data_IF_539289583909
#
_entry.id   IF_539289583909
#
_cell.length_a   1.000
_cell.length_b   1.000
_cell.length_c   1.000
_cell.angle_alpha   90.00
_cell.angle_beta   90.00
_cell.angle_gamma   90.00
#
_symmetry.space_group_name_H-M   'P 1'
#
loop_
_entity.id
_entity.type
_entity.pdbx_description
1 polymer ?
#
# COMPACT_ATOMS: atom_id res chain seq x y z
N UNK A 1 52.27 -52.87 45.34
CA UNK A 1 51.47 -51.51 44.86
C UNK A 1 50.14 -51.43 43.65
N UNK A 2 49.18 -51.95 43.96
CA UNK A 2 47.93 -51.97 42.81
C UNK A 2 47.21 -50.52 43.61
N UNK A 3 47.55 -49.99 42.25
CA UNK A 3 47.10 -48.56 41.69
C UNK A 3 45.22 -48.54 42.10
N UNK A 4 45.04 -47.93 42.92
CA UNK A 4 43.28 -47.51 43.43
C UNK A 4 42.64 -46.10 42.51
N UNK A 5 43.63 -45.98 41.60
CA UNK A 5 43.28 -45.09 40.74
C UNK A 5 41.92 -44.84 39.89
N UNK A 6 41.78 -45.64 39.08
CA UNK A 6 40.67 -46.05 38.10
C UNK A 6 39.54 -46.13 38.49
N UNK A 7 39.35 -46.64 40.20
CA UNK A 7 37.86 -46.68 40.34
C UNK A 7 37.78 -45.57 40.90
N UNK A 8 38.20 -44.69 41.34
CA UNK A 8 37.74 -43.53 41.92
C UNK A 8 37.30 -42.50 40.57
N UNK A 9 38.10 -42.36 39.71
CA UNK A 9 37.70 -41.57 38.57
C UNK A 9 36.33 -42.01 37.79
N UNK A 10 35.88 -43.67 37.79
CA UNK A 10 34.75 -43.71 37.25
C UNK A 10 33.63 -43.52 38.17
N UNK A 11 33.65 -43.50 39.72
CA UNK A 11 32.31 -42.79 40.21
C UNK A 11 32.66 -41.45 40.66
N UNK A 12 33.33 -40.85 40.00
CA UNK A 12 32.90 -39.23 40.37
C UNK A 12 32.50 -38.96 38.75
N UNK A 13 32.96 -40.31 37.86
CA UNK A 13 31.99 -39.41 36.31
C UNK A 13 30.46 -40.41 36.63
N UNK A 14 29.99 -40.83 37.54
CA UNK A 14 29.02 -41.67 37.50
C UNK A 14 27.89 -40.82 38.56
N UNK A 15 28.51 -40.09 39.71
CA UNK A 15 28.14 -39.09 40.43
C UNK A 15 27.98 -37.99 39.94
N UNK A 16 28.86 -37.25 38.66
CA UNK A 16 28.27 -36.28 37.82
C UNK A 16 27.38 -36.58 36.91
N UNK A 17 27.24 -37.80 36.38
CA UNK A 17 26.06 -38.05 35.66
C UNK A 17 24.81 -38.11 36.29
N UNK A 18 24.50 -38.57 37.07
CA UNK A 18 23.45 -38.76 38.07
C UNK A 18 23.02 -37.25 38.90
N UNK A 19 24.04 -36.18 38.76
CA UNK A 19 23.76 -34.83 39.40
C UNK A 19 23.34 -34.27 38.29
N UNK A 20 23.70 -34.04 36.78
CA UNK A 20 23.67 -33.59 35.57
C UNK A 20 21.75 -33.93 35.52
N UNK A 21 21.54 -35.88 35.52
CA UNK A 21 20.21 -36.40 35.21
C UNK A 21 19.01 -35.66 36.12
N UNK A 22 19.72 -35.30 37.36
CA UNK A 22 18.40 -34.78 38.27
C UNK A 22 18.07 -33.63 38.32
N UNK A 23 19.35 -32.84 38.07
CA UNK A 23 19.15 -31.09 37.25
C UNK A 23 18.22 -30.83 35.94
N UNK A 24 18.01 -32.14 35.43
CA UNK A 24 17.21 -32.01 34.08
C UNK A 24 15.81 -32.47 34.62
N UNK A 25 15.41 -33.83 35.22
CA UNK A 25 14.35 -33.70 36.05
C UNK A 25 13.77 -32.81 36.71
N UNK A 26 14.50 -31.77 37.47
CA UNK A 26 13.83 -30.83 38.36
C UNK A 26 13.37 -29.65 37.25
N UNK A 27 13.96 -29.15 36.33
CA UNK A 27 13.28 -28.03 35.35
C UNK A 27 13.31 -28.80 34.44
N UNK A 28 12.60 -29.13 33.71
CA UNK A 28 11.75 -29.63 32.56
C UNK A 28 12.08 -28.56 31.50
N UNK A 29 12.74 -28.73 30.44
CA UNK A 29 12.69 -27.91 29.38
C UNK A 29 11.28 -27.32 29.07
N UNK A 30 10.71 -26.03 29.20
CA UNK A 30 9.75 -24.81 28.99
C UNK A 30 9.36 -25.62 27.88
N UNK A 31 8.19 -26.40 27.59
CA UNK A 31 7.50 -26.96 26.19
C UNK A 31 6.90 -25.68 26.06
N UNK A 32 7.18 -25.36 24.65
CA UNK A 32 6.78 -24.06 23.87
C UNK A 32 5.36 -24.43 24.01
N UNK A 33 4.72 -23.14 24.03
CA UNK A 33 3.24 -22.99 24.26
C UNK A 33 2.64 -23.66 22.78
N UNK A 34 1.73 -24.37 23.11
CA UNK A 34 1.09 -25.01 21.60
C UNK A 34 0.80 -24.06 20.16
N UNK A 35 1.07 -24.43 19.69
CA UNK A 35 1.73 -23.58 18.52
C UNK A 35 0.02 -23.19 17.91
N UNK A 36 -0.71 -21.95 18.20
CA UNK A 36 -2.14 -21.88 18.31
C UNK A 36 -2.17 -20.93 16.38
N UNK A 37 -0.86 -21.29 15.89
CA UNK A 37 -1.09 -20.83 14.28
C UNK A 37 -2.05 -20.92 13.49
N UNK A 38 -2.44 -22.07 13.57
CA UNK A 38 -3.44 -22.91 12.94
C UNK A 38 -5.11 -22.75 12.64
N UNK A 39 -5.23 -22.47 14.14
CA UNK A 39 -6.55 -21.94 14.92
C UNK A 39 -6.29 -20.52 14.43
N UNK A 40 -5.50 -19.52 14.46
CA UNK A 40 -5.19 -18.22 14.09
C UNK A 40 -5.31 -17.99 12.44
N UNK A 41 -4.66 -18.70 11.54
CA UNK A 41 -4.95 -18.92 10.30
C UNK A 41 -6.27 -19.37 9.90
N UNK A 42 -6.97 -20.03 10.81
CA UNK A 42 -8.32 -20.52 10.16
C UNK A 42 -9.50 -19.51 10.44
N UNK A 43 -9.28 -18.64 11.68
CA UNK A 43 -10.41 -17.66 11.89
C UNK A 43 -9.69 -16.65 10.91
N UNK A 44 -8.50 -16.33 10.68
CA UNK A 44 -7.62 -15.37 9.60
C UNK A 44 -8.70 -15.75 8.21
N UNK A 45 -8.68 -16.60 7.62
CA UNK A 45 -9.15 -17.23 6.19
C UNK A 45 -10.65 -17.12 6.23
N UNK A 46 -11.28 -17.48 7.68
CA UNK A 46 -12.66 -17.29 7.42
C UNK A 46 -12.62 -15.81 7.64
N UNK A 47 -12.45 -14.91 8.28
CA UNK A 47 -12.50 -13.73 7.98
C UNK A 47 -12.48 -12.88 6.83
N UNK A 48 -11.74 -13.71 5.85
CA UNK A 48 -11.51 -13.05 4.30
C UNK A 48 -11.78 -13.37 3.59
N UNK A 49 -12.73 -14.77 3.72
CA UNK A 49 -13.31 -15.84 2.81
C UNK A 49 -12.37 -16.37 1.86
N UNK A 50 -11.43 -16.71 2.42
CA UNK A 50 -10.77 -17.58 1.53
C UNK A 50 -10.58 -18.99 1.08
N UNK A 51 -10.39 -19.51 -0.21
CA UNK A 51 -10.87 -20.63 -0.63
C UNK A 51 -9.32 -21.35 -0.65
N UNK A 52 -8.99 -22.68 -1.00
CA UNK A 52 -7.99 -22.93 -1.61
C UNK A 52 -8.33 -24.08 -2.14
N UNK A 53 -7.46 -23.89 -3.44
CA UNK A 53 -8.38 -25.67 -4.56
C UNK A 53 -7.33 -27.23 -4.04
N UNK A 54 -6.72 -27.06 -2.92
CA UNK A 54 -6.72 -28.22 -2.81
C UNK A 54 -5.58 -28.25 -1.38
N UNK A 55 -6.06 -29.23 -0.31
CA UNK A 55 -4.96 -29.25 0.69
C UNK A 55 -3.83 -28.71 0.82
N UNK A 56 -2.77 -29.42 -0.44
CA UNK A 56 -1.44 -28.70 -0.96
C UNK A 56 -1.38 -27.27 -0.64
N UNK A 57 -1.91 -26.38 -1.20
CA UNK A 57 -2.25 -24.87 -1.72
C UNK A 57 -2.37 -24.41 -0.42
N UNK A 58 -3.15 -24.79 0.69
CA UNK A 58 -3.64 -24.42 1.72
C UNK A 58 -2.94 -24.55 2.98
N UNK A 59 -1.76 -25.85 2.66
CA UNK A 59 -0.69 -26.12 3.54
C UNK A 59 0.80 -25.20 3.01
N UNK A 60 0.69 -25.36 2.22
CA UNK A 60 1.46 -23.62 1.35
C UNK A 60 1.35 -22.31 2.19
N UNK A 61 -0.13 -21.88 1.86
CA UNK A 61 -0.62 -20.60 2.46
C UNK A 61 -0.83 -20.73 3.85
N UNK A 62 -0.92 -21.54 4.81
CA UNK A 62 -0.23 -21.80 6.25
C UNK A 62 1.06 -21.19 6.54
N UNK A 63 1.83 -22.13 5.93
CA UNK A 63 3.38 -21.56 6.02
C UNK A 63 3.24 -20.26 6.09
N UNK A 64 2.90 -19.56 4.30
CA UNK A 64 3.21 -18.28 4.27
C UNK A 64 2.87 -17.56 5.46
N UNK A 65 1.48 -17.70 5.70
CA UNK A 65 0.78 -16.98 6.63
C UNK A 65 1.57 -16.63 7.80
N UNK A 66 1.80 -17.89 8.51
CA UNK A 66 2.60 -17.65 9.70
C UNK A 66 4.44 -17.29 9.57
N UNK A 67 4.81 -16.95 8.65
CA UNK A 67 5.99 -16.67 8.45
C UNK A 67 5.42 -15.38 8.28
N UNK A 68 4.78 -14.69 7.50
CA UNK A 68 4.28 -13.19 7.52
C UNK A 68 4.02 -12.35 9.31
N UNK A 69 3.17 -13.89 9.51
CA UNK A 69 2.52 -13.24 11.20
C UNK A 69 4.12 -13.80 11.70
N UNK A 70 4.40 -14.03 12.09
CA UNK A 70 6.14 -13.93 12.86
C UNK A 70 7.28 -12.84 12.39
N UNK A 71 7.28 -12.22 11.51
CA UNK A 71 7.93 -11.51 10.49
C UNK A 71 7.49 -10.18 11.34
N UNK A 72 5.87 -9.60 11.32
CA UNK A 72 4.79 -8.93 11.51
C UNK A 72 5.24 -8.99 13.30
N UNK A 73 5.13 -9.77 14.38
CA UNK A 73 5.80 -9.94 15.48
C UNK A 73 7.06 -9.52 15.53
N UNK A 74 7.95 -10.04 15.15
CA UNK A 74 9.22 -9.29 14.97
C UNK A 74 9.22 -8.13 14.77
N UNK A 75 9.01 -7.33 13.95
CA UNK A 75 8.93 -5.87 13.63
C UNK A 75 8.23 -5.27 14.51
N UNK A 76 7.16 -5.71 15.26
CA UNK A 76 6.07 -4.77 16.25
C UNK A 76 7.02 -4.98 17.38
N UNK A 77 7.68 -5.98 17.91
CA UNK A 77 8.64 -6.07 19.42
C UNK A 77 9.96 -4.92 19.14
N UNK A 78 10.33 -5.00 17.74
CA UNK A 78 11.69 -3.78 17.53
C UNK A 78 11.36 -2.27 17.15
N UNK A 79 10.66 -2.20 17.13
CA UNK A 79 9.97 -0.79 16.66
C UNK A 79 8.75 -0.40 17.94
N UNK A 80 8.75 -1.27 18.98
CA UNK A 80 8.11 -0.55 20.41
C UNK A 80 9.41 0.52 20.56
N UNK A 81 8.31 1.69 20.24
CA UNK A 81 9.27 3.15 20.35
C UNK A 81 9.52 3.82 21.91
N UNK A 82 10.59 3.23 22.70
CA UNK A 82 10.74 4.36 23.92
C UNK A 82 10.23 6.04 23.67
N UNK A 83 9.42 6.68 24.52
CA UNK A 83 9.64 8.20 24.27
C UNK A 83 10.21 8.81 25.63
N UNK A 84 11.24 9.15 25.63
CA UNK A 84 11.39 9.93 26.78
C UNK A 84 11.57 11.87 26.13
N UNK A 85 10.28 12.28 27.04
CA UNK A 85 10.48 13.69 27.03
C UNK A 85 10.94 14.37 28.01
N UNK A 86 12.50 14.85 27.61
CA UNK A 86 13.68 15.39 28.44
C UNK A 86 14.73 15.81 28.03
N UNK A 87 14.69 17.08 27.16
CA UNK A 87 16.03 18.10 27.05
C UNK A 87 16.84 17.79 26.04
N UNK A 88 16.98 16.70 25.14
CA UNK A 88 18.26 16.51 24.71
C UNK A 88 18.19 15.80 23.67
N UNK A 89 18.42 15.98 22.26
CA UNK A 89 18.31 15.48 21.17
C UNK A 89 17.56 14.73 20.04
N UNK A 90 17.80 14.69 18.61
CA UNK A 90 16.46 14.23 18.21
C UNK A 90 16.78 12.63 17.83
N UNK A 91 15.73 11.77 18.54
CA UNK A 91 15.55 10.09 18.28
C UNK A 91 14.71 10.30 16.88
N UNK A 92 15.39 9.15 16.05
CA UNK A 92 14.41 8.65 15.64
C UNK A 92 13.21 7.86 15.64
N UNK A 93 11.70 8.67 15.55
CA UNK A 93 10.45 7.78 16.07
C UNK A 93 10.13 7.29 14.60
N UNK A 94 10.43 5.71 14.49
CA UNK A 94 9.43 5.37 13.54
C UNK A 94 8.13 5.02 13.81
N UNK A 95 7.20 6.13 13.56
CA UNK A 95 5.75 5.86 13.73
C UNK A 95 5.06 4.79 13.16
N UNK A 96 5.91 3.93 11.76
CA UNK A 96 5.48 2.61 10.94
C UNK A 96 5.06 1.94 11.75
N UNK A 97 3.77 1.46 11.73
CA UNK A 97 3.10 0.12 12.28
C UNK A 97 2.75 -0.66 10.88
N UNK A 98 3.47 -2.06 11.22
CA UNK A 98 2.88 -3.30 10.49
C UNK A 98 1.39 -3.98 10.65
N UNK A 99 0.70 -4.91 10.57
CA UNK A 99 -0.31 -5.44 10.77
C UNK A 99 -1.01 -6.37 9.90
N UNK A 100 -1.30 -7.79 10.70
CA UNK A 100 -1.61 -9.09 9.73
C UNK A 100 -3.54 -8.00 9.15
N UNK A 101 -3.10 -8.51 7.65
CA UNK A 101 -4.31 -8.17 6.74
C UNK A 101 -4.82 -9.06 5.77
N UNK A 102 -5.60 -8.87 4.69
CA UNK A 102 -6.17 -10.17 3.59
C UNK A 102 -5.09 -10.50 2.93
N UNK A 103 -3.58 -9.84 2.97
CA UNK A 103 -2.97 -10.10 2.11
C UNK A 103 -1.78 -11.34 2.71
N UNK A 104 -2.06 -11.61 4.20
CA UNK A 104 -1.16 -12.56 5.09
C UNK A 104 -0.82 -14.21 4.48
N UNK A 105 -1.13 -14.36 3.74
CA UNK A 105 -0.78 -16.00 3.02
C UNK A 105 -0.53 -15.77 1.85
N UNK A 106 0.07 -14.45 1.62
CA UNK A 106 0.74 -14.16 0.31
C UNK A 106 2.49 -13.46 0.56
N UNK A 107 3.16 -13.80 -0.08
CA UNK A 107 4.87 -13.30 -0.17
C UNK A 107 4.40 -11.73 -0.42
N UNK A 108 5.42 -11.21 -0.68
CA UNK A 108 6.03 -9.54 -0.93
C UNK A 108 5.60 -9.74 -2.56
N UNK A 109 6.68 -10.66 -3.28
CA UNK A 109 6.66 -10.75 -4.79
C UNK A 109 5.78 -10.97 -5.27
N UNK A 110 4.56 -12.25 -4.77
CA UNK A 110 3.50 -12.54 -5.20
C UNK A 110 2.37 -11.49 -4.81
N UNK A 111 2.09 -10.82 -3.95
CA UNK A 111 1.79 -9.66 -3.70
C UNK A 111 1.88 -8.71 -4.41
N UNK A 112 3.02 -8.50 -4.87
CA UNK A 112 3.02 -7.19 -5.73
C UNK A 112 2.98 -7.55 -7.07
N UNK A 113 2.83 -8.75 -7.38
CA UNK A 113 2.53 -9.18 -9.36
C UNK A 113 0.93 -9.10 -9.24
N UNK A 114 0.34 -9.75 -8.36
CA UNK A 114 -1.31 -9.75 -8.37
C UNK A 114 -1.85 -8.50 -7.88
N UNK A 115 -1.79 -7.41 -7.39
CA UNK A 115 -2.39 -6.14 -6.98
C UNK A 115 -1.32 -5.16 -7.11
N UNK A 116 -0.56 -5.34 -8.26
CA UNK A 116 -0.35 -3.70 -8.28
C UNK A 116 -0.32 -3.89 -10.13
N UNK A 117 -0.31 -2.67 -10.74
CA UNK A 117 -0.87 -2.86 -11.92
C UNK A 117 -0.35 -1.65 -13.07
N UNK A 118 0.99 -0.69 -12.61
CA UNK A 118 1.55 0.17 -13.16
C UNK A 118 2.37 -0.46 -14.72
N UNK A 119 1.68 -0.09 -15.82
CA UNK A 119 2.71 -0.60 -16.88
C UNK A 119 3.32 0.16 -17.89
N UNK A 120 4.57 0.10 -17.42
CA UNK A 120 5.90 1.41 -18.04
C UNK A 120 5.75 1.43 -19.60
N UNK A 121 5.11 0.38 -20.43
CA UNK A 121 5.51 -0.28 -21.79
C UNK A 121 4.76 1.16 -22.71
N UNK A 122 5.42 1.74 -23.45
CA UNK A 122 5.07 2.91 -23.94
C UNK A 122 5.07 4.36 -23.59
N UNK A 123 5.58 4.71 -22.32
CA UNK A 123 4.83 5.43 -21.45
C UNK A 123 5.95 6.78 -22.03
N UNK A 124 5.50 7.89 -22.58
CA UNK A 124 6.19 8.98 -23.03
C UNK A 124 5.80 10.45 -21.85
N UNK A 125 7.00 10.91 -20.90
CA UNK A 125 6.16 11.75 -19.81
C UNK A 125 5.86 12.71 -20.98
N UNK A 126 4.71 12.97 -20.46
CA UNK A 126 3.51 14.66 -20.86
C UNK A 126 4.62 15.82 -20.53
N UNK A 127 4.89 17.04 -21.29
CA UNK A 127 5.24 18.18 -20.48
C UNK A 127 4.61 18.78 -19.46
N UNK A 128 5.69 19.10 -18.34
CA UNK A 128 4.74 18.91 -17.26
C UNK A 128 4.96 20.90 -17.13
N UNK A 129 3.55 20.98 -16.79
CA UNK A 129 2.62 21.55 -16.26
C UNK A 129 3.12 22.72 -14.63
N UNK A 130 4.07 23.87 -14.82
CA UNK A 130 4.38 24.61 -13.83
C UNK A 130 3.38 25.55 -12.82
N UNK A 131 3.26 25.48 -11.85
CA UNK A 131 2.31 25.89 -10.83
C UNK A 131 3.09 27.07 -10.18
N UNK A 132 2.91 28.47 -10.83
CA UNK A 132 3.91 29.19 -10.22
C UNK A 132 3.87 29.63 -8.54
N UNK A 133 5.45 29.59 -7.44
CA UNK A 133 5.79 29.13 -6.25
C UNK A 133 5.26 30.31 -4.96
N UNK A 134 4.55 31.31 -5.91
CA UNK A 134 3.84 31.92 -4.83
C UNK A 134 2.30 31.70 -4.57
N UNK A 135 1.80 30.92 -5.65
CA UNK A 135 0.78 30.27 -5.26
C UNK A 135 0.10 29.88 -3.76
N UNK A 136 -0.56 30.62 -3.10
CA UNK A 136 -1.13 30.06 -1.72
C UNK A 136 -1.69 28.28 -1.79
N UNK A 137 -0.70 27.78 -0.49
CA UNK A 137 -1.27 27.03 -0.17
C UNK A 137 -1.31 27.06 1.23
N UNK A 138 -2.75 26.30 1.73
CA UNK A 138 -2.44 25.08 3.56
C UNK A 138 -1.49 24.38 3.73
N UNK A 139 -1.15 24.68 4.72
CA UNK A 139 -0.17 24.01 5.79
C UNK A 139 -0.76 22.50 6.03
N UNK A 140 -1.65 22.28 5.62
CA UNK A 140 -2.38 20.65 5.87
C UNK A 140 -4.18 21.23 4.86
N UNK A 141 -4.22 20.01 3.96
CA UNK A 141 -5.00 19.63 3.33
C UNK A 141 -5.44 17.99 3.58
N UNK A 142 -6.53 18.10 3.72
CA UNK A 142 -7.60 16.47 3.23
C UNK A 142 -8.19 17.14 2.75
N UNK A 143 -8.60 16.16 1.75
CA UNK A 143 -10.04 16.33 0.34
C UNK A 143 -10.78 15.39 1.27
N UNK A 144 -10.70 14.47 2.38
CA UNK A 144 -11.44 13.81 2.72
C UNK A 144 -12.73 14.70 3.64
N UNK A 145 -12.02 15.76 4.75
CA UNK A 145 -13.03 16.32 5.90
C UNK A 145 -13.72 17.51 4.37
N UNK A 146 -13.22 17.96 3.44
CA UNK A 146 -13.71 18.66 2.32
C UNK A 146 -15.05 17.94 1.66
N UNK A 147 -15.22 16.04 1.90
CA UNK A 147 -16.05 15.85 1.14
C UNK A 147 -15.82 15.34 -0.80
N UNK A 148 -14.35 15.83 -0.62
CA UNK A 148 -13.88 15.44 -2.20
C UNK A 148 -13.42 14.02 -2.43
N UNK A 149 -13.47 13.22 -1.70
CA UNK A 149 -13.03 12.06 -1.82
C UNK A 149 -14.07 10.75 -1.63
N UNK A 150 -14.36 9.67 -2.14
CA UNK A 150 -14.90 8.76 -1.96
C UNK A 150 -14.72 7.56 -1.51
N UNK A 151 -15.48 6.75 -0.98
CA UNK A 151 -15.19 5.43 -0.22
C UNK A 151 -14.14 4.90 -0.89
N UNK A 152 -13.55 4.07 0.13
CA UNK A 152 -11.94 3.22 -0.66
C UNK A 152 -12.53 2.06 -0.98
N UNK A 153 -12.81 1.51 -2.22
CA UNK A 153 -13.03 0.60 -3.27
C UNK A 153 -11.63 -0.33 -2.70
N UNK A 154 -12.36 -1.65 -3.62
CA UNK A 154 -10.86 -2.99 -3.86
C UNK A 154 -11.10 -3.56 -5.42
N UNK A 155 -10.19 -3.51 -5.47
CA UNK A 155 -9.36 -3.29 -6.81
C UNK A 155 -9.90 -5.24 -7.11
N UNK A 156 -9.82 -5.92 -6.47
CA UNK A 156 -9.72 -7.72 -6.78
C UNK A 156 -8.32 -7.92 -7.15
N UNK A 157 -8.20 -8.97 -7.43
CA UNK A 157 -6.79 -9.67 -8.31
C UNK A 157 -6.51 -9.31 -9.90
N UNK A 158 -7.74 -7.97 -10.27
CA UNK A 158 -7.64 -7.73 -11.50
C UNK A 158 -6.46 -6.02 -11.43
N UNK A 159 -5.06 -6.07 -12.01
CA UNK A 159 -4.29 -4.99 -12.03
C UNK A 159 -4.63 -3.66 -12.97
N UNK A 160 -5.37 -3.10 -12.24
CA UNK A 160 -6.46 -1.82 -12.23
C UNK A 160 -6.33 -1.04 -11.94
N UNK A 161 -5.27 -0.89 -10.61
CA UNK A 161 -4.87 0.12 -9.42
C UNK A 161 -4.81 1.73 -10.28
N UNK A 162 -4.21 2.05 -11.94
CA UNK A 162 -4.14 2.65 -12.35
C UNK A 162 -5.98 3.70 -12.84
N UNK A 163 -6.91 2.68 -13.16
CA UNK A 163 -8.16 3.25 -13.09
C UNK A 163 -8.47 3.68 -12.13
N UNK A 164 -8.55 3.04 -10.78
CA UNK A 164 -8.81 3.60 -9.45
C UNK A 164 -8.14 4.78 -9.29
N UNK A 165 -7.01 5.18 -9.31
CA UNK A 165 -6.33 5.98 -9.06
C UNK A 165 -6.51 7.45 -9.99
N UNK A 166 -7.34 6.64 -11.22
CA UNK A 166 -7.60 7.84 -12.35
C UNK A 166 -8.99 8.73 -11.70
N UNK A 167 -9.77 7.55 -11.42
CA UNK A 167 -11.06 7.45 -11.17
C UNK A 167 -11.24 8.56 -9.92
N UNK A 168 -10.37 7.94 -8.76
CA UNK A 168 -10.22 8.85 -7.77
C UNK A 168 -9.52 10.67 -7.63
N UNK A 169 -9.53 10.77 -8.65
CA UNK A 169 -8.77 12.36 -8.73
C UNK A 169 -9.71 12.47 -10.17
N UNK A 170 -10.39 12.59 -10.61
CA UNK A 170 -11.70 12.77 -10.76
C UNK A 170 -12.91 12.83 -10.46
N UNK A 171 -13.39 12.30 -9.55
CA UNK A 171 -14.23 12.21 -8.97
C UNK A 171 -13.78 13.44 -8.03
N UNK A 172 -12.80 13.25 -7.03
CA UNK A 172 -12.63 14.84 -6.38
C UNK A 172 -12.57 16.04 -6.85
N UNK A 173 -11.73 16.31 -8.18
CA UNK A 173 -12.05 17.42 -8.68
C UNK A 173 -13.62 17.51 -9.72
N UNK A 174 -13.95 16.69 -9.64
CA UNK A 174 -15.62 16.85 -9.87
C UNK A 174 -16.78 17.68 -8.63
N UNK A 175 -16.11 17.27 -7.44
CA UNK A 175 -16.47 17.60 -6.14
C UNK A 175 -16.12 19.05 -5.80
N UNK A 176 -14.98 19.26 -6.22
CA UNK A 176 -13.98 20.64 -6.05
C UNK A 176 -14.59 21.65 -7.21
N UNK A 177 -15.50 21.07 -8.16
CA UNK A 177 -15.86 21.95 -9.32
C UNK A 177 -17.62 22.59 -9.58
N UNK A 178 -18.59 21.46 -9.18
CA UNK A 178 -19.30 21.60 -9.15
C UNK A 178 -20.39 20.83 -7.70
N UNK A 179 -19.30 20.89 -7.17
CA UNK A 179 -20.13 20.91 -6.04
C UNK A 179 -20.74 19.14 -5.55
N UNK A 180 -20.78 18.39 -6.31
CA UNK A 180 -21.18 16.97 -6.79
C UNK A 180 -20.23 15.73 -6.44
N UNK A 181 -20.27 14.96 -5.10
CA UNK A 181 -19.28 14.30 -5.19
C UNK A 181 -20.24 12.71 -5.86
N UNK A 182 -19.89 12.52 -7.17
CA UNK A 182 -20.40 11.15 -7.39
C UNK A 182 -19.37 9.62 -7.78
N UNK A 183 -19.45 8.88 -7.36
CA UNK A 183 -18.94 7.14 -7.57
C UNK A 183 -18.76 6.98 -9.09
N UNK A 184 -17.61 7.21 -9.65
CA UNK A 184 -17.21 6.99 -11.12
C UNK A 184 -16.83 5.15 -10.88
N UNK A 185 -17.08 5.24 -12.89
CA UNK A 185 -17.11 3.54 -13.34
C UNK A 185 -15.55 3.58 -13.32
N UNK A 186 -14.30 2.82 -12.23
CA UNK A 186 -13.47 2.06 -13.16
C UNK A 186 -13.47 0.98 -14.17
N UNK A 187 -14.29 0.31 -13.80
CA UNK A 187 -14.83 -0.50 -15.35
C UNK A 187 -15.10 -0.22 -16.64
N UNK A 188 -14.85 1.41 -16.37
CA UNK A 188 -14.92 2.07 -18.03
C UNK A 188 -13.53 2.44 -18.76
N UNK A 189 -12.69 2.84 -17.54
CA UNK A 189 -11.60 2.49 -18.00
C UNK A 189 -11.19 1.51 -18.30
N UNK A 190 -11.36 -0.12 -17.29
CA UNK A 190 -10.95 -1.27 -17.61
C UNK A 190 -10.86 -1.80 -18.96
N UNK A 191 -12.22 -1.63 -19.72
CA UNK A 191 -12.58 -1.99 -20.45
C UNK A 191 -12.74 -1.09 -21.85
N UNK A 192 -12.36 -0.10 -21.86
CA UNK A 192 -12.17 1.00 -22.93
C UNK A 192 -10.69 1.51 -23.22
N UNK A 193 -9.67 1.78 -22.34
CA UNK A 193 -8.50 2.55 -22.64
C UNK A 193 -7.56 1.46 -23.11
N UNK A 194 -7.72 1.67 -24.77
CA UNK A 194 -6.49 0.85 -25.29
C UNK A 194 -5.24 1.46 -25.52
N UNK A 195 -4.58 2.33 -24.25
CA UNK A 195 -3.24 2.61 -24.34
C UNK A 195 -3.19 1.81 -23.00
N UNK A 196 -3.82 1.44 -22.24
CA UNK A 196 -3.89 0.34 -20.95
C UNK A 196 -3.96 -1.18 -21.49
N UNK A 197 -3.93 -2.05 -20.69
CA UNK A 197 -4.51 -3.55 -21.08
C UNK A 197 -5.23 -3.91 -20.05
N UNK A 198 -6.22 -3.32 -19.24
CA UNK A 198 -7.13 -3.73 -18.17
C UNK A 198 -6.65 -3.84 -17.04
N UNK A 199 -7.11 -5.57 -17.14
CA UNK A 199 -6.33 -6.01 -15.65
C UNK A 199 -4.86 -6.71 -15.94
N UNK A 200 -4.15 -6.53 -17.06
CA UNK A 200 -2.90 -6.97 -16.86
C UNK A 200 -1.96 -5.92 -16.82
N UNK A 201 -2.45 -4.31 -16.42
CA UNK A 201 -2.35 -3.07 -15.66
C UNK A 201 -1.88 -2.00 -16.98
N UNK A 202 -1.86 -0.76 -16.82
CA UNK A 202 -2.14 0.20 -17.39
C UNK A 202 -1.34 1.79 -16.91
N UNK A 203 -2.01 2.39 -17.27
CA UNK A 203 -1.43 4.19 -16.68
C UNK A 203 -2.51 5.06 -16.59
N UNK A 204 -2.32 5.80 -16.03
CA UNK A 204 -3.05 6.92 -15.46
C UNK A 204 -3.00 8.05 -16.20
N UNK A 205 -1.99 8.60 -17.15
CA UNK A 205 -1.97 8.71 -18.35
C UNK A 205 -2.93 8.98 -19.23
N UNK A 206 -2.67 7.22 -20.37
CA UNK A 206 -3.76 6.95 -21.36
C UNK A 206 -5.14 7.11 -20.52
N UNK A 207 -5.50 6.78 -19.19
CA UNK A 207 -7.45 7.12 -18.61
C UNK A 207 -7.51 8.23 -18.80
N UNK A 208 -6.93 8.97 -18.23
CA UNK A 208 -7.14 10.16 -18.22
C UNK A 208 -7.52 11.18 -19.58
N UNK A 209 -6.88 11.13 -20.51
CA UNK A 209 -6.56 11.28 -22.10
C UNK A 209 -7.72 10.60 -22.86
N UNK A 210 -8.29 9.66 -22.42
CA UNK A 210 -9.51 8.79 -22.81
C UNK A 210 -10.67 9.79 -22.54
N UNK A 211 -11.03 9.72 -20.71
CA UNK A 211 -11.96 10.27 -20.42
C UNK A 211 -11.97 11.74 -20.93
N UNK A 212 -10.66 12.26 -21.33
CA UNK A 212 -10.66 14.19 -21.61
C UNK A 212 -11.41 14.13 -23.04
N UNK A 213 -10.56 13.14 -24.09
CA UNK A 213 -10.94 12.70 -25.55
C UNK A 213 -12.31 12.41 -25.35
N UNK A 214 -13.06 11.87 -24.64
CA UNK A 214 -14.56 11.17 -24.97
C UNK A 214 -15.71 12.56 -24.26
N UNK A 215 -15.00 13.19 -23.50
CA UNK A 215 -15.76 14.09 -22.85
C UNK A 215 -16.10 14.10 -21.12
N UNK A 216 -16.63 12.69 -20.67
CA UNK A 216 -16.49 12.00 -19.18
C UNK A 216 -16.28 11.29 -19.61
N UNK A 217 -16.71 10.45 -17.76
CA UNK A 217 -16.97 8.88 -17.37
C UNK A 217 -18.18 8.75 -16.63
N UNK A 218 -18.49 7.97 -16.96
CA UNK A 218 -20.04 7.56 -16.30
C UNK A 218 -19.93 6.82 -14.95
N UNK A 219 -20.79 6.91 -14.20
CA UNK A 219 -20.99 6.35 -12.78
C UNK A 219 -20.67 4.87 -12.55
N UNK A 220 -20.34 4.52 -11.30
CA UNK A 220 -20.34 3.42 -11.05
C UNK A 220 -21.50 2.21 -10.63
N UNK A 221 -22.58 3.02 -10.60
CA UNK A 221 -23.93 2.27 -10.58
C UNK A 221 -24.71 1.73 -11.96
N UNK A 222 -23.71 2.62 -13.21
CA UNK A 222 -24.13 2.65 -14.56
C UNK A 222 -23.12 1.55 -15.24
N UNK A 223 -22.10 1.40 -14.64
CA UNK A 223 -21.19 0.57 -15.07
C UNK A 223 -20.31 0.06 -14.56
N UNK A 224 -20.97 -0.87 -13.22
CA UNK A 224 -20.12 -1.56 -11.98
C UNK A 224 -18.90 -1.88 -12.43
N UNK A 225 -18.08 -2.39 -11.23
CA UNK A 225 -16.66 -3.30 -11.06
C UNK A 225 -16.63 -4.34 -11.37
N UNK A 226 -16.24 -4.97 -12.51
CA UNK A 226 -16.43 -6.30 -12.07
C UNK A 226 -15.30 -7.26 -11.89
N UNK A 227 -14.25 -6.34 -12.00
CA UNK A 227 -12.95 -7.00 -11.34
C UNK A 227 -12.27 -8.11 -12.47
N UNK A 228 -12.54 -8.30 -13.76
CA UNK A 228 -11.82 -8.58 -14.96
C UNK A 228 -12.00 -7.56 -15.86
N UNK A 229 -11.61 -8.67 -16.81
CA UNK A 229 -11.44 -7.59 -18.75
C UNK A 229 -12.99 -7.81 -19.02
N UNK A 230 -13.71 -6.73 -19.57
CA UNK A 230 -14.90 -6.78 -20.37
C UNK A 230 -15.14 -6.13 -21.45
N UNK A 231 -16.03 -6.09 -21.91
CA UNK A 231 -16.20 -5.49 -23.34
C UNK A 231 -16.75 -3.68 -22.93
N UNK A 232 -15.82 -3.11 -23.67
CA UNK A 232 -16.31 -1.46 -23.79
C UNK A 232 -17.71 -1.46 -24.18
N UNK A 233 -18.32 -0.91 -23.35
CA UNK A 233 -20.04 -0.36 -23.43
C UNK A 233 -19.76 0.97 -24.28
N UNK A 234 -19.38 1.35 -25.35
CA UNK A 234 -19.56 2.27 -26.77
C UNK A 234 -20.32 3.65 -26.04
N UNK A 235 -21.74 3.09 -26.00
CA UNK A 235 -22.56 3.86 -25.69
C UNK A 235 -22.36 4.67 -24.60
N UNK A 236 -22.12 3.89 -23.19
CA UNK A 236 -21.63 4.43 -21.69
C UNK A 236 -20.51 5.39 -22.19
N UNK A 237 -19.39 5.26 -22.84
CA UNK A 237 -18.39 6.04 -23.22
C UNK A 237 -18.27 7.23 -23.69
N UNK A 238 -19.57 7.10 -25.09
CA UNK A 238 -19.75 8.24 -25.82
C UNK A 238 -20.89 8.93 -25.12
N UNK A 239 -22.10 8.63 -24.82
CA UNK A 239 -23.07 9.30 -24.34
C UNK A 239 -23.21 9.38 -22.71
N UNK A 240 -22.84 8.63 -22.03
CA UNK A 240 -23.28 8.60 -20.69
C UNK A 240 -22.33 9.28 -19.45
N UNK A 241 -22.23 10.79 -18.93
CA UNK A 241 -21.28 11.42 -18.86
C UNK A 241 -21.97 11.95 -17.13
N UNK A 242 -21.07 11.52 -16.12
CA UNK A 242 -21.95 11.88 -14.88
C UNK A 242 -20.52 13.01 -14.09
N UNK A 243 -19.07 12.65 -15.07
CA UNK A 243 -18.63 13.55 -14.54
C UNK A 243 -17.51 14.15 -16.01
N UNK A 244 -17.34 15.56 -16.14
CA UNK A 244 -16.77 15.75 -17.40
C UNK A 244 -14.83 15.92 -16.90
N UNK A 245 -14.09 15.54 -17.93
CA UNK A 245 -12.76 15.72 -17.73
C UNK A 245 -12.45 16.60 -19.17
N UNK A 246 -11.62 17.83 -19.42
CA UNK A 246 -11.37 18.59 -20.60
C UNK A 246 -9.71 17.67 -20.92
N UNK A 247 -8.85 17.36 -19.80
CA UNK A 247 -7.63 17.39 -19.94
C UNK A 247 -6.77 16.81 -18.78
N UNK A 248 -5.51 16.82 -18.98
CA UNK A 248 -4.82 16.66 -17.56
C UNK A 248 -3.56 16.99 -17.61
N UNK A 249 -3.05 17.45 -16.47
CA UNK A 249 -1.65 18.01 -16.77
C UNK A 249 -0.44 17.21 -15.74
N UNK A 250 0.61 16.95 -16.29
CA UNK A 250 1.66 16.20 -15.46
C UNK A 250 2.24 17.31 -14.32
N UNK A 251 2.76 16.81 -13.33
CA UNK A 251 3.63 17.61 -12.50
C UNK A 251 5.02 18.03 -12.70
N UNK A 252 5.59 18.77 -12.23
CA UNK A 252 6.84 18.21 -13.00
C UNK A 252 7.72 17.58 -12.20
N UNK A 253 8.34 16.74 -12.27
CA UNK A 253 9.06 15.03 -12.29
C UNK A 253 10.02 15.99 -10.71
N UNK A 254 9.90 15.04 -9.84
CA UNK A 254 10.82 14.75 -8.77
C UNK A 254 11.09 16.55 -8.00
N UNK A 255 9.46 16.71 -8.04
CA UNK A 255 9.15 18.25 -7.38
C UNK A 255 8.37 18.20 -6.54
N UNK A 256 8.74 17.59 -5.28
CA UNK A 256 7.63 17.66 -4.46
C UNK A 256 6.73 19.41 -3.55
N UNK A 257 7.50 20.12 -4.06
CA UNK A 257 7.31 21.61 -3.96
C UNK A 257 5.91 21.92 -5.16
N UNK A 258 5.88 21.60 -6.03
CA UNK A 258 5.41 21.70 -7.23
C UNK A 258 3.69 20.50 -7.17
N UNK A 259 4.04 19.38 -6.64
CA UNK A 259 2.80 18.43 -6.06
C UNK A 259 2.57 18.99 -5.16
N UNK A 260 3.01 19.68 -4.25
CA UNK A 260 2.20 20.06 -3.08
C UNK A 260 1.18 21.34 -3.50
N UNK A 261 1.86 22.29 -4.46
CA UNK A 261 0.98 23.31 -4.67
C UNK A 261 -0.54 22.24 -5.94
N UNK A 262 0.19 21.28 -6.42
CA UNK A 262 -1.00 20.68 -6.96
C UNK A 262 -2.26 20.11 -6.00
N UNK A 263 -1.27 19.04 -5.31
CA UNK A 263 -2.26 18.55 -4.45
C UNK A 263 -3.68 19.39 -3.41
N UNK A 264 -2.54 21.21 -3.02
CA UNK A 264 -3.15 22.03 -2.79
C UNK A 264 -4.56 22.42 -3.24
N UNK A 265 -4.90 21.96 -4.53
CA UNK A 265 -5.67 22.29 -5.55
C UNK A 265 -7.16 21.28 -5.86
N UNK A 266 -5.94 19.96 -5.70
CA UNK A 266 -7.34 18.86 -5.95
C UNK A 266 -6.46 17.30 -5.53
N UNK A 267 -6.98 16.42 -5.71
CA UNK A 267 -6.54 14.96 -5.79
C UNK A 267 -5.24 15.07 -6.91
N UNK A 268 -4.44 14.63 -6.95
CA UNK A 268 -3.07 13.83 -7.63
C UNK A 268 -2.97 12.54 -7.94
N UNK A 269 -2.50 12.01 -8.90
CA UNK A 269 -2.38 10.43 -8.54
C UNK A 269 -0.64 10.73 -8.84
N UNK A 270 -0.49 9.47 -8.51
CA UNK A 270 1.39 8.76 -8.05
C UNK A 270 1.31 7.44 -8.28
N UNK A 271 2.74 7.62 -8.86
CA UNK A 271 2.86 6.18 -8.93
C UNK A 271 3.89 6.12 -7.53
N UNK A 272 4.36 4.62 -6.80
CA UNK A 272 4.80 4.44 -6.16
C UNK A 272 5.53 2.91 -6.14
N UNK A 273 6.57 2.51 -5.59
CA UNK A 273 7.27 1.25 -5.37
C UNK A 273 6.41 0.85 -4.15
N UNK A 274 5.50 -0.62 -4.35
CA UNK A 274 4.50 -0.83 -3.20
C UNK A 274 5.43 -2.74 -3.03
N UNK A 275 6.04 -2.94 -3.52
CA UNK A 275 6.65 -4.52 -3.39
C UNK A 275 7.25 -4.84 -2.05
N UNK A 276 7.29 -3.91 -0.83
CA UNK A 276 7.77 -4.39 0.31
C UNK A 276 6.88 -4.92 0.90
N UNK A 277 7.28 -5.94 2.18
CA UNK A 277 6.57 -6.88 2.74
C UNK A 277 5.82 -5.60 3.97
N UNK A 278 6.95 -4.42 4.45
CA UNK A 278 6.08 -3.66 5.31
C UNK A 278 5.28 -2.89 4.47
N UNK A 279 5.40 -2.28 3.26
CA UNK A 279 3.72 -1.86 2.02
C UNK A 279 2.84 -2.69 2.35
N UNK A 280 3.05 -3.67 1.71
CA UNK A 280 1.97 -5.18 1.95
C UNK A 280 1.44 -4.95 3.94
N UNK A 281 1.56 -5.52 4.73
CA UNK A 281 1.57 -4.86 5.87
C UNK A 281 1.19 -4.09 6.67
N UNK A 282 1.28 -2.57 5.95
CA UNK A 282 1.17 -1.45 6.62
C UNK A 282 -0.19 -0.95 7.57
N UNK A 283 0.23 -0.65 8.16
CA UNK A 283 -1.04 -0.59 9.16
C UNK A 283 -1.25 0.87 10.37
N UNK A 284 -0.59 1.75 9.84
CA UNK A 284 -0.16 2.93 10.40
C UNK A 284 1.12 3.76 10.23
N UNK A 285 0.65 5.14 11.02
CA UNK A 285 2.15 5.91 10.87
C UNK A 285 2.54 6.42 9.32
N UNK A 286 3.92 7.18 9.83
CA UNK A 286 4.53 7.75 8.54
C UNK A 286 5.56 6.60 7.99
N UNK A 287 4.96 6.37 6.81
CA UNK A 287 5.72 5.33 6.17
C UNK A 287 7.09 5.86 5.33
N UNK A 288 8.31 5.60 5.73
CA UNK A 288 9.40 6.22 5.35
C UNK A 288 9.78 4.93 3.86
N UNK A 289 9.60 4.28 3.59
CA UNK A 289 10.45 2.38 3.65
C UNK A 289 10.37 1.54 4.35
N UNK A 290 11.39 0.68 3.90
CA UNK A 290 12.00 0.16 2.53
C UNK A 290 10.97 0.39 1.86
N UNK A 291 11.65 0.80 0.41
CA UNK A 291 11.21 0.84 -0.44
C UNK A 291 12.10 1.67 -2.04
N UNK A 292 11.98 1.69 -3.26
CA UNK A 292 13.09 2.10 -4.31
C UNK A 292 12.43 3.42 -4.03
N UNK A 293 13.83 4.35 -4.46
CA UNK A 293 13.71 5.43 -4.99
C UNK A 293 13.65 5.48 -6.54
N UNK A 294 14.32 4.33 -6.99
CA UNK A 294 14.36 4.40 -8.63
C UNK A 294 12.54 4.48 -9.39
N UNK A 295 12.63 5.35 -10.56
CA UNK A 295 10.91 5.38 -10.82
C UNK A 295 11.12 4.14 -11.77
N UNK A 296 12.24 3.36 -12.26
CA UNK A 296 12.15 1.99 -12.75
C UNK A 296 11.45 1.11 -12.22
N UNK A 297 11.07 1.70 -10.59
CA UNK A 297 10.68 0.04 -9.68
C UNK A 297 9.36 0.17 -9.00
N UNK A 298 8.78 1.65 -9.70
CA UNK A 298 7.55 1.95 -9.13
C UNK A 298 6.10 0.83 -10.24
N UNK A 299 5.34 0.59 -9.59
CA UNK A 299 4.22 -0.53 -9.90
C UNK A 299 3.07 -0.34 -9.18
N UNK A 300 2.68 0.72 -8.31
CA UNK A 300 1.15 0.50 -8.07
C UNK A 300 0.98 2.63 -8.40
N UNK A 301 -0.18 2.60 -8.40
CA UNK A 301 -0.89 3.61 -8.94
C UNK A 301 -1.94 3.92 -7.57
N UNK A 302 -1.96 5.15 -6.70
CA UNK A 302 -2.58 5.40 -5.69
C UNK A 302 -2.61 7.33 -6.28
N UNK A 303 -3.94 7.59 -5.23
CA UNK A 303 -4.48 9.12 -5.32
C UNK A 303 -4.00 9.74 -3.62
N UNK A 304 -2.97 10.42 -4.35
CA UNK A 304 -2.60 11.81 -3.01
C UNK A 304 -4.04 12.33 -2.22
N UNK A 305 -4.30 12.36 -1.61
CA UNK A 305 -5.33 13.16 -1.32
C UNK A 305 -5.34 14.45 -0.13
N UNK A 306 -4.08 14.82 0.24
CA UNK A 306 -3.79 15.64 1.05
C UNK A 306 -2.41 15.50 1.58
N UNK A 307 -2.00 16.57 2.32
CA UNK A 307 -0.58 16.21 2.97
C UNK A 307 -1.08 17.30 4.68
N UNK A 308 -0.19 17.06 5.50
CA UNK A 308 -0.16 17.59 6.49
C UNK A 308 0.86 17.23 7.76
N UNK A 309 0.80 17.78 8.37
CA UNK A 309 1.93 17.47 9.85
C UNK A 309 1.70 16.92 10.66
N UNK A 310 2.17 15.56 11.44
CA UNK A 310 1.98 15.15 12.88
C UNK A 310 3.44 15.16 13.65
N UNK A 311 3.42 15.66 14.76
CA UNK A 311 4.77 15.50 15.51
C UNK A 311 5.51 16.23 15.20
N UNK A 312 6.19 17.09 14.37
CA UNK A 312 7.27 17.48 13.58
C UNK A 312 7.22 16.68 12.26
N UNK A 313 6.61 15.68 11.79
CA UNK A 313 7.02 15.29 10.35
C UNK A 313 5.83 15.11 9.35
N UNK A 314 6.29 15.54 8.48
CA UNK A 314 5.15 15.84 7.27
C UNK A 314 5.18 14.62 6.49
N UNK A 315 3.72 14.59 6.01
CA UNK A 315 3.42 13.48 5.19
C UNK A 315 2.26 13.85 3.72
N UNK A 316 2.56 13.27 3.21
CA UNK A 316 1.21 12.77 1.90
C UNK A 316 0.55 11.67 2.66
N UNK A 317 -0.88 12.45 2.66
CA UNK A 317 -2.23 11.56 2.58
C UNK A 317 -3.06 10.81 1.34
N UNK A 318 -2.49 9.54 1.33
CA UNK A 318 -3.05 8.63 -0.17
C UNK A 318 -4.11 7.58 0.38
N UNK A 319 -4.94 7.59 -0.59
CA UNK A 319 -6.20 7.06 -0.83
C UNK A 319 -5.62 4.97 -1.65
N UNK A 320 -5.48 4.40 -1.14
CA UNK A 320 -5.23 2.98 -1.87
C UNK A 320 -6.44 2.45 -2.21
N UNK A 321 -6.85 1.50 -3.37
CA UNK A 321 -7.34 0.38 -3.59
C UNK A 321 -7.42 -1.06 -2.92
N UNK A 322 -7.09 -0.96 -2.41
CA UNK A 322 -7.05 -2.41 -1.23
C UNK A 322 -8.25 -2.92 -0.13
N UNK A 323 -8.65 -2.26 -0.10
CA UNK A 323 -9.92 -2.39 0.76
C UNK A 323 -9.65 -1.65 2.15
N UNK A 324 -10.67 -1.54 2.71
CA UNK A 324 -10.79 -0.28 4.25
C UNK A 324 -9.87 -1.31 5.44
N UNK A 325 -9.56 -2.47 4.94
CA UNK A 325 -9.02 -3.56 5.86
C UNK A 325 -6.94 -3.32 5.60
N UNK A 326 -7.36 -2.64 4.58
CA UNK A 326 -5.26 -2.34 4.58
C UNK A 326 -5.48 -0.82 5.03
N UNK A 327 -4.12 -0.96 5.76
CA UNK A 327 -3.71 0.73 5.88
C UNK A 327 -4.81 1.13 7.07
N UNK A 328 -4.13 2.64 7.21
CA UNK A 328 -5.49 3.36 7.81
C UNK A 328 -6.52 3.43 7.26
N UNK A 329 -7.69 2.55 7.28
CA UNK A 329 -8.81 2.11 6.64
C UNK A 329 -8.91 2.31 5.43
N UNK A 330 -8.19 2.37 4.96
CA UNK A 330 -7.57 1.87 3.08
C UNK A 330 -6.59 3.42 2.44
N UNK A 331 -6.18 4.05 3.99
CA UNK A 331 -5.11 5.25 3.61
C UNK A 331 -3.41 4.68 3.74
N UNK A 332 -2.74 5.35 3.40
CA UNK A 332 -1.10 5.59 3.68
C UNK A 332 -1.22 6.95 3.97
N UNK A 333 0.26 7.51 5.34
CA UNK A 333 0.95 8.40 5.24
C UNK A 333 2.57 7.96 4.61
N UNK A 334 2.67 8.68 3.81
CA UNK A 334 3.83 8.57 2.70
C UNK A 334 4.70 9.50 3.75
N UNK A 335 6.35 9.56 3.93
CA UNK A 335 6.86 10.89 4.32
C UNK A 335 7.02 12.11 3.21
N UNK A 336 7.06 12.99 3.41
CA UNK A 336 7.06 13.99 2.43
C UNK A 336 8.03 14.70 2.79
N UNK A 337 9.10 15.37 1.47
CA UNK A 337 9.67 16.35 2.00
C UNK A 337 10.97 15.80 2.30
N UNK A 338 10.95 14.47 1.80
CA UNK A 338 12.53 13.74 1.98
C UNK A 338 13.51 13.70 1.32
N UNK A 339 14.87 13.26 1.43
CA UNK A 339 16.12 13.69 0.91
C UNK A 339 16.23 12.95 -0.58
N UNK A 340 15.71 11.81 -1.13
CA UNK A 340 15.70 11.61 -1.82
C UNK A 340 14.43 12.82 -3.23
N UNK A 341 15.13 13.10 -4.39
CA UNK A 341 14.96 14.23 -5.47
C UNK A 341 13.44 13.15 -5.87
N UNK A 342 13.38 11.69 -6.11
CA UNK A 342 11.86 10.88 -6.85
C UNK A 342 10.88 11.27 -5.16
N UNK A 343 11.03 11.95 -4.20
CA UNK A 343 10.18 11.54 -3.00
C UNK A 343 10.31 10.01 -2.42
N UNK A 344 9.50 9.72 -1.60
CA UNK A 344 9.13 8.38 -1.03
C UNK A 344 8.37 7.71 -2.06
N UNK A 345 9.28 6.75 -1.40
CA UNK A 345 8.76 5.13 -3.06
C UNK A 345 8.94 5.73 -4.31
N UNK A 346 9.59 6.73 -4.70
CA UNK A 346 9.57 7.62 -5.80
C UNK A 346 8.49 8.10 -6.11
N UNK A 347 7.56 8.55 -5.71
CA UNK A 347 6.20 9.06 -5.55
C UNK A 347 6.26 10.21 -6.25
N UNK A 348 7.01 11.23 -6.81
CA UNK A 348 7.20 12.28 -7.08
C UNK A 348 8.15 12.51 -8.57
N UNK A 349 7.95 10.81 -9.37
CA UNK A 349 8.42 10.62 -9.99
C UNK A 349 7.49 10.80 -11.54
N UNK A 350 6.33 10.65 -11.24
CA UNK A 350 5.40 10.42 -12.63
C UNK A 350 4.12 11.24 -11.96
N UNK A 351 3.65 12.33 -11.66
CA UNK A 351 2.72 12.65 -10.89
C UNK A 351 1.45 13.83 -11.85
N UNK A 352 0.32 12.79 -11.95
CA UNK A 352 -1.03 13.67 -12.95
C UNK A 352 -2.20 14.26 -12.14
N UNK A 353 -2.95 14.92 -12.49
CA UNK A 353 -3.76 15.57 -11.96
C UNK A 353 -4.85 15.90 -13.15
N UNK A 354 -6.12 15.32 -13.19
CA UNK A 354 -7.42 15.93 -14.32
C UNK A 354 -7.62 17.37 -14.02
N UNK A 355 -8.40 17.69 -15.21
CA UNK A 355 -8.53 19.51 -15.38
C UNK A 355 -10.13 19.41 -16.05
N UNK A 356 -10.51 20.23 -15.56
CA UNK A 356 -12.00 20.89 -16.08
C UNK A 356 -11.90 21.79 -16.42
#
# INVERSE_FOLDING_TARGET
MASSTPYLVLLLCLASLLQQASLIAANPPHEPPPDDSREKFAKWATKYAKTYPSHEEEEKRFGIFKDNTNQIGAFRAQTSTTVVVGGFGPQTITTVRVGMNRFGDLQADEFAQQFTGFNSTGFIPAEPSIIPNHTWKPCCVDWRSSGAVTGVKFQGSCLSCWAFASVAAIEGMNKIRTGELVSLSEQELVDCDSGSSGCGGGRVDTALALVAARGGITSESDYPYSGFNGKCDVDKLLFDHDASVKGFKAVPINDESQLELAVAQQPVTVYVDASTWQFQFYSGGIFRGPCSGDPAKVNHAITIVGYCEEFGEKFWLAKNSWSNDWGEQGYIKLAKDVAWPTGTCALASSPFYPTA
#
